data_IF_210810165765
#
_entry.id   IF_210810165765
#
_cell.length_a   1.000
_cell.length_b   1.000
_cell.length_c   1.000
_cell.angle_alpha   90.00
_cell.angle_beta   90.00
_cell.angle_gamma   90.00
#
_symmetry.space_group_name_H-M   'P 1'
#
loop_
_entity.id
_entity.type
_entity.pdbx_description
1 polymer ?
#
# COMPACT_ATOMS: atom_id res chain seq x y z
N UNK A 1 -25.95 0.48 -6.55
CA UNK A 1 -25.33 0.09 -7.70
C UNK A 1 -24.46 -0.94 -7.41
N UNK A 2 -23.93 -2.13 -8.29
CA UNK A 2 -23.39 -3.60 -7.57
C UNK A 2 -21.90 -3.28 -7.39
N UNK A 3 -21.20 -2.47 -7.67
CA UNK A 3 -19.91 -2.42 -7.46
C UNK A 3 -20.03 -1.71 -6.09
N UNK A 4 -21.11 -1.00 -5.74
CA UNK A 4 -20.82 0.43 -4.39
C UNK A 4 -20.90 -1.14 -3.46
N UNK A 5 -21.95 -2.47 -3.71
CA UNK A 5 -21.83 -3.11 -2.65
C UNK A 5 -20.86 -4.42 -2.46
N UNK A 6 -20.27 -3.76 -3.63
CA UNK A 6 -19.02 -5.01 -3.23
C UNK A 6 -17.70 -4.15 -2.88
N UNK A 7 -17.80 -2.87 -2.73
CA UNK A 7 -16.83 -2.03 -3.01
C UNK A 7 -16.10 -2.68 -1.37
N UNK A 8 -16.37 -2.59 -0.52
CA UNK A 8 -16.22 -2.76 0.91
C UNK A 8 -15.36 -4.20 1.14
N UNK A 9 -15.63 -5.65 0.05
CA UNK A 9 -15.04 -6.68 -0.12
C UNK A 9 -13.76 -6.45 -0.48
N UNK A 10 -13.80 -5.72 -1.46
CA UNK A 10 -12.84 -5.61 -2.75
C UNK A 10 -11.48 -4.89 -1.81
N UNK A 11 -11.70 -3.84 -0.94
CA UNK A 11 -11.29 -3.06 -0.40
C UNK A 11 -10.47 -3.42 0.70
N UNK A 12 -11.34 -5.01 1.54
CA UNK A 12 -10.39 -5.74 2.35
C UNK A 12 -9.36 -6.61 1.68
N UNK A 13 -10.52 -7.25 0.66
CA UNK A 13 -8.91 -8.70 -0.04
C UNK A 13 -8.32 -7.52 -0.42
N UNK A 14 -7.84 -6.94 -1.28
CA UNK A 14 -6.64 -6.04 -1.33
C UNK A 14 -6.21 -5.23 -0.67
N UNK A 15 -6.58 -5.11 0.92
CA UNK A 15 -5.94 -4.15 1.62
C UNK A 15 -5.90 -2.52 0.77
N UNK A 16 -6.86 -2.12 0.22
CA UNK A 16 -6.57 -0.76 -0.61
C UNK A 16 -7.97 0.14 -0.68
N UNK A 17 -7.73 0.84 -1.06
CA UNK A 17 -9.21 1.86 -0.78
C UNK A 17 -9.48 2.56 -1.74
N UNK A 18 -10.79 2.55 -2.18
CA UNK A 18 -11.20 2.36 -4.14
C UNK A 18 -12.40 3.72 -3.48
N UNK A 19 -11.86 4.53 -4.26
CA UNK A 19 -13.07 5.84 -4.36
C UNK A 19 -14.17 5.34 -5.38
N UNK A 20 -15.36 6.27 -5.22
CA UNK A 20 -16.24 6.26 -5.66
C UNK A 20 -16.15 7.07 -7.15
N UNK A 21 -15.21 7.78 -7.48
CA UNK A 21 -14.87 8.08 -9.01
C UNK A 21 -14.33 6.81 -9.85
N UNK A 22 -13.28 6.00 -8.70
CA UNK A 22 -13.18 4.90 -9.73
C UNK A 22 -13.48 3.99 -10.24
N UNK A 23 -15.25 3.64 -8.82
CA UNK A 23 -15.85 2.81 -9.20
C UNK A 23 -16.73 3.05 -10.71
N UNK A 24 -17.18 4.52 -10.82
CA UNK A 24 -17.92 5.07 -12.08
C UNK A 24 -16.74 4.92 -13.21
N UNK A 25 -15.38 5.45 -13.09
CA UNK A 25 -14.69 5.24 -14.09
C UNK A 25 -14.79 3.82 -14.64
N UNK A 26 -14.32 2.55 -13.94
CA UNK A 26 -14.63 1.66 -14.36
C UNK A 26 -15.69 0.84 -15.05
N UNK A 27 -16.97 1.42 -14.53
CA UNK A 27 -18.07 0.96 -15.35
C UNK A 27 -17.80 1.46 -16.45
N UNK A 28 -17.73 3.30 -16.71
CA UNK A 28 -17.89 3.71 -18.06
C UNK A 28 -16.88 3.63 -19.26
N UNK A 29 -15.77 3.33 -18.60
CA UNK A 29 -14.59 2.91 -19.11
C UNK A 29 -14.59 1.30 -19.84
N UNK A 30 -14.93 0.22 -18.90
CA UNK A 30 -15.11 -1.28 -19.42
C UNK A 30 -16.46 -0.90 -20.15
N UNK A 31 -17.31 -0.04 -20.08
CA UNK A 31 -18.44 -0.28 -21.19
C UNK A 31 -18.14 0.28 -22.62
N UNK A 32 -16.66 1.01 -22.47
CA UNK A 32 -16.79 1.92 -23.91
C UNK A 32 -15.79 1.17 -24.68
N UNK A 33 -15.14 0.34 -23.82
CA UNK A 33 -13.74 0.32 -24.60
C UNK A 33 -13.64 -1.86 -24.35
N UNK A 34 -14.84 -2.16 -23.36
CA UNK A 34 -14.41 -3.52 -23.06
C UNK A 34 -15.67 -4.39 -23.82
N UNK A 35 -15.79 -4.70 -25.30
CA UNK A 35 -17.46 -4.87 -25.99
C UNK A 35 -17.36 -6.33 -25.94
N UNK A 36 -16.38 -7.01 -25.63
CA UNK A 36 -16.31 -8.74 -25.88
C UNK A 36 -17.11 -9.43 -24.60
N UNK A 37 -17.23 -8.52 -23.58
CA UNK A 37 -18.02 -8.61 -22.35
C UNK A 37 -19.24 -7.94 -21.55
N UNK A 38 -20.06 -8.04 -20.85
CA UNK A 38 -20.71 -7.93 -20.40
C UNK A 38 -21.07 -7.34 -19.23
N UNK A 39 -21.50 -5.87 -18.79
CA UNK A 39 -21.58 -5.63 -17.28
C UNK A 39 -22.74 -6.14 -16.47
N UNK A 40 -22.30 -6.55 -15.26
CA UNK A 40 -21.43 -5.94 -14.45
C UNK A 40 -19.91 -6.50 -14.44
N UNK A 41 -19.74 -7.28 -14.92
CA UNK A 41 -18.51 -8.42 -14.47
C UNK A 41 -17.23 -7.91 -15.27
N UNK A 42 -17.48 -7.30 -16.46
CA UNK A 42 -16.11 -6.05 -17.08
C UNK A 42 -15.71 -5.52 -15.84
N UNK A 43 -16.56 -4.71 -15.18
CA UNK A 43 -16.25 -3.75 -14.51
C UNK A 43 -16.05 -3.93 -12.91
N UNK A 44 -16.16 -5.06 -12.56
CA UNK A 44 -15.60 -5.90 -11.04
C UNK A 44 -14.15 -6.33 -11.76
N UNK A 45 -14.12 -6.75 -12.92
CA UNK A 45 -12.67 -7.67 -13.20
C UNK A 45 -11.64 -5.97 -13.62
N UNK A 46 -12.38 -4.88 -13.72
CA UNK A 46 -11.00 -3.86 -14.07
C UNK A 46 -10.75 -3.21 -12.86
N UNK A 47 -11.89 -3.36 -11.88
CA UNK A 47 -11.65 -2.79 -10.39
C UNK A 47 -10.50 -3.92 -9.69
N UNK A 48 -10.88 -5.46 -9.59
CA UNK A 48 -10.15 -6.30 -9.00
C UNK A 48 -8.46 -6.01 -9.26
N UNK A 49 -8.00 -5.89 -10.69
CA UNK A 49 -7.19 -6.08 -11.95
C UNK A 49 -6.14 -4.64 -10.43
N UNK A 50 -7.00 -3.53 -11.26
CA UNK A 50 -6.65 -2.20 -10.84
C UNK A 50 -6.27 -2.17 -8.76
N UNK A 51 -6.87 -3.29 -8.10
CA UNK A 51 -6.75 -2.83 -6.82
C UNK A 51 -5.06 -4.05 -6.52
N UNK A 52 -5.61 -5.45 -7.27
CA UNK A 52 -4.76 -5.99 -7.16
C UNK A 52 -3.09 -5.47 -7.45
N UNK A 53 -3.16 -4.75 -8.83
CA UNK A 53 -1.74 -3.98 -9.26
C UNK A 53 -1.51 -2.98 -8.05
N UNK A 54 -2.60 -2.06 -7.25
CA UNK A 54 -1.88 -1.16 -6.74
C UNK A 54 -1.63 -1.84 -5.42
N UNK A 55 -1.94 -3.04 -5.14
CA UNK A 55 -1.26 -3.70 -3.60
C UNK A 55 -0.08 -4.11 -3.59
N UNK A 56 -0.01 -4.33 -4.96
CA UNK A 56 1.78 -4.70 -5.29
C UNK A 56 2.68 -3.45 -5.45
N UNK A 57 2.10 -2.23 -5.80
CA UNK A 57 3.12 -1.33 -5.90
C UNK A 57 3.22 -0.60 -4.60
N UNK A 58 2.49 -0.57 -3.24
CA UNK A 58 2.46 -0.43 -2.38
C UNK A 58 3.40 -1.32 -1.45
N UNK A 59 3.10 -2.83 -1.26
CA UNK A 59 4.00 -3.69 -1.28
C UNK A 59 5.54 -3.56 -1.39
N UNK A 60 5.68 -3.01 -2.80
CA UNK A 60 7.53 -2.99 -3.23
C UNK A 60 7.97 -1.28 -2.70
N UNK A 61 9.44 -1.46 -2.90
CA UNK A 61 9.80 0.04 -2.67
C UNK A 61 9.41 1.22 -3.39
N UNK A 62 9.55 1.88 -2.87
CA UNK A 62 8.83 3.37 -4.08
C UNK A 62 10.16 3.18 -5.08
N UNK A 63 10.26 3.76 -5.93
CA UNK A 63 11.16 3.52 -7.18
C UNK A 63 12.26 4.47 -6.83
N UNK A 64 12.24 5.95 -5.93
CA UNK A 64 13.08 7.11 -5.59
C UNK A 64 13.90 6.61 -5.01
N UNK A 65 12.93 5.78 -3.62
CA UNK A 65 14.17 4.66 -3.09
C UNK A 65 15.18 4.03 -3.77
N UNK A 66 14.27 3.19 -4.45
CA UNK A 66 15.48 1.91 -5.06
C UNK A 66 16.80 2.73 -5.82
N UNK A 67 16.54 3.81 -6.20
CA UNK A 67 17.44 4.42 -7.19
C UNK A 67 18.40 5.27 -6.07
N UNK A 68 18.44 5.74 -5.48
CA UNK A 68 18.84 5.88 -4.00
C UNK A 68 19.83 5.23 -3.81
N UNK A 69 19.32 3.75 -3.53
CA UNK A 69 19.88 2.83 -2.85
C UNK A 69 21.04 2.66 -3.68
N UNK A 70 20.44 1.98 -5.01
CA UNK A 70 21.79 1.82 -6.06
C UNK A 70 22.73 2.80 -6.30
N UNK A 71 22.63 3.89 -5.86
CA UNK A 71 23.53 5.00 -6.20
C UNK A 71 24.35 5.01 -4.66
N UNK A 72 23.90 4.65 -3.91
CA UNK A 72 24.22 4.41 -2.43
C UNK A 72 25.38 2.98 -2.63
N UNK A 73 24.93 2.36 -2.97
CA UNK A 73 25.77 0.83 -3.88
C UNK A 73 27.07 1.49 -4.65
N UNK A 74 26.81 1.66 -5.71
CA UNK A 74 27.24 2.14 -6.78
C UNK A 74 28.79 3.18 -5.59
N UNK A 75 28.03 4.06 -4.95
CA UNK A 75 29.38 4.98 -4.07
C UNK A 75 30.48 4.07 -3.00
N UNK A 76 29.30 2.88 -2.66
CA UNK A 76 29.96 2.16 -1.88
C UNK A 76 31.76 1.36 -2.83
N UNK A 77 31.22 0.65 -3.89
CA UNK A 77 31.71 0.39 -4.65
C UNK A 77 33.22 0.91 -4.50
N UNK A 78 32.81 2.45 -5.29
CA UNK A 78 33.84 3.64 -5.62
C UNK A 78 34.21 3.70 -4.24
N UNK A 79 34.08 3.74 -3.43
CA UNK A 79 34.67 4.22 -1.82
C UNK A 79 35.73 3.04 -1.69
N UNK A 80 35.45 1.91 -1.89
CA UNK A 80 36.13 0.90 -1.52
C UNK A 80 37.56 0.78 -2.79
N UNK A 81 37.32 1.04 -3.61
CA UNK A 81 38.73 1.16 -5.20
C UNK A 81 39.53 2.26 -4.56
N UNK A 82 38.90 3.48 -4.07
CA UNK A 82 39.53 4.59 -3.51
C UNK A 82 40.55 4.47 -2.58
N UNK A 83 39.96 3.40 -1.42
CA UNK A 83 40.87 3.44 -0.35
C UNK A 83 42.61 2.91 -0.69
N UNK A 84 42.40 1.68 -1.62
CA UNK A 84 43.82 1.43 -2.17
C UNK A 84 44.44 2.16 -2.36
N UNK A 85 44.04 3.40 -3.36
CA UNK A 85 44.97 4.43 -4.12
C UNK A 85 45.73 5.20 -3.04
N UNK A 86 46.85 5.91 -3.20
CA UNK A 86 47.72 6.54 -2.44
C UNK A 86 48.22 8.03 -2.79
N UNK A 87 47.10 8.11 -4.00
CA UNK A 87 47.61 9.63 -4.74
C UNK A 87 46.55 10.74 -3.98
N UNK A 88 47.15 11.73 -3.97
CA UNK A 88 46.50 13.24 -3.04
C UNK A 88 44.68 13.07 -3.65
N UNK A 89 44.93 13.36 -5.29
CA UNK A 89 43.97 13.26 -5.68
C UNK A 89 42.23 12.31 -5.36
N UNK A 90 42.99 10.95 -5.12
CA UNK A 90 42.49 10.02 -4.64
C UNK A 90 41.81 9.78 -3.03
N UNK A 91 42.45 10.55 -2.40
CA UNK A 91 42.16 10.92 -0.91
C UNK A 91 40.91 12.59 -1.00
N UNK A 92 41.54 13.51 -1.77
CA UNK A 92 40.57 14.15 -2.18
C UNK A 92 38.95 13.84 -2.44
N UNK A 93 39.12 12.79 -3.49
CA UNK A 93 37.73 12.46 -4.07
C UNK A 93 37.22 11.53 -3.41
N UNK A 94 37.65 10.44 -2.62
CA UNK A 94 37.58 9.56 -0.85
C UNK A 94 36.44 10.80 -0.14
N UNK A 95 37.11 12.26 0.27
CA UNK A 95 36.78 12.69 1.21
C UNK A 95 35.41 13.27 0.79
N UNK A 96 35.07 13.82 -0.39
CA UNK A 96 34.15 13.88 -1.05
C UNK A 96 32.73 13.23 -1.32
N UNK A 97 33.32 11.99 -1.68
CA UNK A 97 32.39 10.66 -2.09
C UNK A 97 31.82 10.30 -0.57
N UNK A 98 32.64 10.14 0.71
CA UNK A 98 32.14 9.95 2.10
C UNK A 98 31.35 11.08 2.11
N UNK A 99 31.34 12.06 1.94
CA UNK A 99 30.37 12.97 2.34
C UNK A 99 28.77 12.93 1.80
N UNK A 100 28.82 13.02 0.53
CA UNK A 100 27.65 12.75 -0.63
C UNK A 100 27.38 11.34 0.02
N UNK A 101 27.80 10.49 0.42
CA UNK A 101 27.41 9.12 0.58
C UNK A 101 26.96 9.19 2.23
N UNK A 102 27.13 9.98 2.56
CA UNK A 102 26.31 9.99 4.29
C UNK A 102 25.03 10.52 4.32
N UNK A 103 25.24 11.66 3.36
CA UNK A 103 23.90 12.24 2.87
C UNK A 103 22.63 11.73 2.20
N UNK A 104 23.14 10.93 1.26
CA UNK A 104 22.70 10.07 0.50
C UNK A 104 21.77 9.04 1.27
N UNK A 105 22.55 8.52 2.67
CA UNK A 105 22.34 6.78 3.43
C UNK A 105 21.36 7.46 4.45
N UNK A 106 21.45 8.92 4.92
CA UNK A 106 20.15 9.88 5.64
C UNK A 106 19.22 9.48 4.93
N UNK A 107 19.09 10.34 3.61
CA UNK A 107 17.78 10.36 2.83
C UNK A 107 17.19 9.16 2.84
N UNK A 108 17.96 8.07 2.36
CA UNK A 108 17.53 6.51 2.03
C UNK A 108 16.62 6.12 3.52
N UNK A 109 17.43 6.37 4.74
CA UNK A 109 16.65 5.97 5.64
C UNK A 109 15.42 7.07 6.32
N UNK A 110 15.55 8.05 5.96
CA UNK A 110 14.05 8.87 6.59
C UNK A 110 13.21 8.15 5.24
N UNK A 111 13.58 8.46 4.20
CA UNK A 111 12.46 7.62 3.15
C UNK A 111 11.84 6.60 3.52
N UNK A 112 13.02 4.96 3.99
CA UNK A 112 12.31 3.80 4.26
C UNK A 112 11.57 4.32 5.44
N UNK A 113 12.09 4.83 6.88
CA UNK A 113 11.36 5.03 7.81
C UNK A 113 10.26 5.20 7.08
N UNK A 114 9.85 6.82 6.62
CA UNK A 114 8.17 7.09 6.14
C UNK A 114 7.77 5.77 5.38
N UNK A 115 8.13 5.40 4.57
CA UNK A 115 7.53 4.64 3.63
C UNK A 115 7.13 3.17 4.50
N UNK A 116 7.81 2.38 5.53
CA UNK A 116 7.52 1.86 5.98
C UNK A 116 6.52 1.85 7.37
N UNK A 117 6.78 3.28 7.99
CA UNK A 117 5.04 4.00 8.75
C UNK A 117 4.20 3.99 7.69
N UNK A 118 4.07 4.15 6.65
CA UNK A 118 2.80 4.16 6.10
C UNK A 118 2.07 2.73 5.59
N UNK A 119 3.30 2.08 5.41
CA UNK A 119 2.92 0.43 5.10
C UNK A 119 1.74 -0.18 6.14
N UNK A 120 2.44 0.18 7.72
CA UNK A 120 2.28 -0.45 8.69
C UNK A 120 1.16 0.11 9.38
N UNK A 121 0.84 1.86 8.64
CA UNK A 121 -0.66 2.20 9.18
C UNK A 121 -1.68 1.83 8.06
N UNK A 122 -1.54 1.15 7.00
CA UNK A 122 -2.34 0.77 6.01
C UNK A 122 -2.96 -0.37 6.41
N UNK A 123 -2.13 -1.31 6.87
CA UNK A 123 -2.14 -2.95 7.57
C UNK A 123 -2.93 -2.62 8.54
N UNK A 124 -2.41 -1.98 9.50
CA UNK A 124 -3.61 -1.53 10.94
C UNK A 124 -5.10 -1.31 10.60
N UNK A 125 -5.08 0.14 9.22
CA UNK A 125 -6.23 0.45 8.93
C UNK A 125 -7.22 -0.59 8.44
N UNK A 126 -6.58 -2.11 7.35
CA UNK A 126 -7.10 -3.10 7.57
C UNK A 126 -7.75 -4.22 8.08
N UNK A 127 -7.05 -4.43 9.49
CA UNK A 127 -6.90 -4.95 10.36
C UNK A 127 -8.25 -4.81 11.27
N UNK A 128 -8.18 -3.17 11.61
CA UNK A 128 -9.75 -2.88 12.05
C UNK A 128 -10.77 -2.83 11.34
N UNK A 129 -10.75 -2.34 10.01
CA UNK A 129 -11.58 -2.58 9.36
C UNK A 129 -12.54 -4.15 8.81
N UNK A 130 -11.61 -4.87 8.78
CA UNK A 130 -11.64 -6.84 8.97
C UNK A 130 -12.71 -6.88 10.50
N UNK A 131 -11.62 -6.55 12.09
CA UNK A 131 -12.49 -6.39 13.21
C UNK A 131 -13.64 -5.92 13.15
N UNK A 132 -13.95 -4.80 12.45
CA UNK A 132 -15.56 -3.80 12.57
C UNK A 132 -16.60 -5.03 11.95
N UNK A 133 -15.99 -5.23 10.46
CA UNK A 133 -16.98 -6.28 9.64
C UNK A 133 -17.53 -7.86 10.16
N UNK A 134 -15.99 -8.14 11.15
CA UNK A 134 -16.54 -9.07 11.68
C UNK A 134 -17.67 -9.04 13.07
N UNK A 135 -17.53 -8.09 13.83
CA UNK A 135 -18.44 -7.68 15.08
C UNK A 135 -19.61 -7.22 14.17
N UNK A 136 -20.03 -6.93 12.81
CA UNK A 136 -21.24 -6.24 12.66
C UNK A 136 -22.07 -7.25 12.30
N UNK A 137 -21.13 -8.66 11.73
CA UNK A 137 -21.78 -9.54 11.41
C UNK A 137 -21.90 -10.74 12.63
N UNK A 138 -21.62 -10.62 13.56
CA UNK A 138 -21.65 -11.15 14.70
C UNK A 138 -23.07 -10.05 15.34
N UNK A 139 -23.26 -9.17 15.14
CA UNK A 139 -24.45 -8.48 15.91
C UNK A 139 -25.72 -8.71 15.29
N UNK A 140 -25.44 -9.04 13.47
CA UNK A 140 -26.30 -9.49 12.53
C UNK A 140 -27.10 -10.91 13.06
N UNK A 141 -26.26 -11.67 13.58
CA UNK A 141 -26.21 -13.29 14.00
C UNK A 141 -26.95 -13.03 15.04
N UNK A 142 -26.29 -12.53 16.39
CA UNK A 142 -27.12 -12.02 17.57
C UNK A 142 -28.57 -11.47 17.55
N UNK A 143 -28.63 -10.65 16.68
CA UNK A 143 -29.94 -10.10 16.71
C UNK A 143 -30.96 -11.18 16.01
N UNK A 144 -30.41 -12.24 14.89
CA UNK A 144 -31.10 -12.81 14.58
C UNK A 144 -31.67 -14.32 15.48
N UNK A 145 -30.79 -14.61 16.39
CA UNK A 145 -30.89 -15.04 17.61
C UNK A 145 -31.76 -14.78 18.64
N UNK A 146 -32.13 -13.79 18.48
CA UNK A 146 -32.70 -13.08 19.91
C UNK A 146 -32.32 -12.99 21.18
N UNK A 147 -30.56 -12.91 20.58
CA UNK A 147 -29.21 -12.67 21.78
C UNK A 147 -29.26 -11.45 21.99
N UNK A 148 -30.67 -10.61 22.45
CA UNK A 148 -30.40 -9.31 22.68
C UNK A 148 -29.62 -8.70 23.31
N UNK A 149 -28.85 -9.35 24.59
CA UNK A 149 -27.90 -8.84 25.81
C UNK A 149 -26.43 -8.76 24.58
N UNK A 150 -26.36 -9.57 24.20
CA UNK A 150 -25.00 -9.82 23.76
C UNK A 150 -25.37 -8.95 21.80
N UNK A 151 -26.37 -8.51 21.86
CA UNK A 151 -26.71 -7.22 20.51
C UNK A 151 -26.40 -6.52 21.08
N UNK A 152 -26.51 -5.88 22.27
CA UNK A 152 -26.40 -4.42 22.87
C UNK A 152 -25.07 -4.21 22.98
N UNK A 153 -23.97 -5.34 23.65
CA UNK A 153 -22.81 -5.01 24.15
C UNK A 153 -21.82 -5.21 22.83
N UNK A 154 -22.07 -5.66 21.80
CA UNK A 154 -21.39 -5.65 20.39
C UNK A 154 -22.05 -4.00 19.44
N UNK A 155 -23.10 -3.43 19.88
CA UNK A 155 -23.54 -2.05 19.03
C UNK A 155 -22.99 -0.97 19.80
N UNK A 156 -22.64 -1.07 21.26
CA UNK A 156 -22.81 -0.31 21.83
C UNK A 156 -20.97 0.02 22.80
N UNK A 157 -20.65 -1.47 22.95
CA UNK A 157 -19.35 -1.52 22.99
C UNK A 157 -18.42 -1.77 22.10
N UNK A 158 -18.51 -2.55 21.34
CA UNK A 158 -17.27 -2.73 20.09
C UNK A 158 -17.34 -2.30 19.24
N UNK A 159 -18.82 -1.67 18.37
CA UNK A 159 -18.69 -1.09 16.75
C UNK A 159 -18.79 0.40 17.44
N UNK A 160 -17.73 0.81 17.49
CA UNK A 160 -17.47 2.76 17.48
C UNK A 160 -18.74 3.19 16.72
#
# INVERSE_FOLDING_TARGET
SILRGLKEKYEQHHKVRISDSALVSAATLSNRYIADRFLPDKAIDLVDEAASRLRMQVDSKPEALDEIDRRIMQLKIEREALKVEKDDASKDRLARLEKELAGLEEESTALTTKWQAEKQKLGLAADLKKQLDETRNELAIAQRKGEFQRAGELAYGKIP
#
